data_IF_516167468548
#
_entry.id   IF_516167468548
#
_cell.length_a   1.000
_cell.length_b   1.000
_cell.length_c   1.000
_cell.angle_alpha   90.00
_cell.angle_beta   90.00
_cell.angle_gamma   90.00
#
_symmetry.space_group_name_H-M   'P 1'
#
loop_
_entity.id
_entity.type
_entity.pdbx_description
1 polymer ?
#
# COMPACT_ATOMS: atom_id res chain seq x y z
N UNK A 1 -21.40 -6.85 11.19
CA UNK A 1 -19.64 -6.40 11.62
C UNK A 1 -19.66 -5.49 10.35
N UNK A 2 -18.65 -4.58 10.60
CA UNK A 2 -17.85 -3.60 9.21
C UNK A 2 -16.86 -4.90 8.25
N UNK A 3 -17.16 -4.50 7.25
CA UNK A 3 -16.18 -5.25 5.92
C UNK A 3 -15.24 -4.03 5.35
N UNK A 4 -14.20 -3.69 5.58
CA UNK A 4 -13.32 -2.52 4.95
C UNK A 4 -12.58 -3.18 4.21
N UNK A 5 -12.18 -2.68 2.48
CA UNK A 5 -11.67 -3.17 1.94
C UNK A 5 -10.62 -2.05 1.45
N UNK A 6 -9.18 -2.15 1.39
CA UNK A 6 -7.90 -0.79 1.40
C UNK A 6 -7.27 -1.53 -0.20
N UNK A 7 -7.49 -0.45 -1.22
CA UNK A 7 -6.99 -0.75 -2.72
C UNK A 7 -5.44 0.30 -2.49
N UNK A 8 -4.27 0.13 -2.68
CA UNK A 8 -3.57 0.95 -2.58
C UNK A 8 -2.83 0.49 -3.95
N UNK A 9 -2.14 1.86 -4.71
CA UNK A 9 -1.09 1.39 -5.70
C UNK A 9 -0.04 3.01 -5.78
N UNK A 10 1.36 2.42 -6.16
CA UNK A 10 1.80 3.35 -6.98
C UNK A 10 2.41 3.27 -8.44
N UNK A 11 3.07 4.42 -8.77
CA UNK A 11 3.39 5.01 -9.80
C UNK A 11 4.50 5.51 -10.01
N UNK A 12 5.24 5.50 -11.01
CA UNK A 12 6.57 6.33 -11.01
C UNK A 12 7.12 6.26 -12.36
N UNK A 13 7.27 7.15 -13.20
CA UNK A 13 8.22 7.79 -14.64
C UNK A 13 10.14 7.80 -14.37
N UNK A 14 10.04 6.74 -14.77
CA UNK A 14 11.60 6.81 -15.38
C UNK A 14 11.88 8.34 -16.15
N UNK A 15 10.97 8.39 -16.68
CA UNK A 15 11.31 9.65 -17.96
C UNK A 15 11.39 10.95 -17.25
N UNK A 16 10.39 11.22 -16.49
CA UNK A 16 10.17 12.82 -15.50
C UNK A 16 10.61 12.86 -13.91
N UNK A 17 10.83 11.40 -13.53
CA UNK A 17 11.53 11.16 -12.32
C UNK A 17 10.07 11.35 -11.09
N UNK A 18 8.99 11.45 -11.94
CA UNK A 18 7.75 12.31 -10.85
C UNK A 18 7.25 10.39 -9.97
N UNK A 19 6.95 10.80 -8.86
CA UNK A 19 6.13 9.51 -8.06
C UNK A 19 4.43 9.85 -7.89
N UNK A 20 3.94 9.05 -8.11
CA UNK A 20 2.43 9.18 -6.69
C UNK A 20 1.68 7.99 -6.74
N UNK A 21 0.77 8.43 -5.83
CA UNK A 21 0.26 7.39 -4.60
C UNK A 21 -1.10 7.23 -4.54
N UNK A 22 -2.17 6.46 -4.26
CA UNK A 22 -3.22 6.30 -3.81
C UNK A 22 -3.44 4.99 -3.02
N UNK A 23 -4.45 5.32 -2.47
CA UNK A 23 -4.97 4.61 -1.03
C UNK A 23 -6.46 5.08 -1.18
N UNK A 24 -7.31 3.81 -1.31
CA UNK A 24 -9.07 3.99 -1.30
C UNK A 24 -9.68 2.88 -0.48
N UNK A 25 -10.31 3.41 0.58
CA UNK A 25 -11.48 2.54 1.79
C UNK A 25 -12.57 2.39 0.63
N UNK A 26 -12.85 0.95 0.62
CA UNK A 26 -14.26 0.54 0.59
C UNK A 26 -15.28 -0.05 1.63
N UNK A 27 -16.01 0.60 1.54
CA UNK A 27 -17.23 0.02 2.52
C UNK A 27 -18.67 -0.25 1.27
N UNK A 28 -19.19 -1.46 1.81
CA UNK A 28 -20.58 -1.60 1.16
C UNK A 28 -20.37 -1.22 -0.46
N UNK A 29 -19.25 -1.75 -1.09
CA UNK A 29 -19.15 -1.42 -2.49
C UNK A 29 -19.29 0.04 -2.98
N UNK A 30 -18.76 1.34 -1.94
CA UNK A 30 -18.22 2.46 -2.21
C UNK A 30 -17.33 3.16 -1.41
N UNK A 31 -17.05 4.06 -1.84
CA UNK A 31 -15.55 4.57 -1.64
C UNK A 31 -15.91 5.84 -0.51
N UNK A 32 -14.99 5.17 0.94
CA UNK A 32 -15.40 6.08 2.06
C UNK A 32 -14.18 7.13 2.56
N UNK A 33 -13.30 6.61 1.73
CA UNK A 33 -12.30 7.72 1.90
C UNK A 33 -10.98 7.20 0.61
N UNK A 34 -10.14 8.47 0.36
CA UNK A 34 -9.62 8.82 -0.71
C UNK A 34 -8.20 8.88 -0.02
N UNK A 35 -7.00 8.74 0.36
CA UNK A 35 -5.68 9.39 0.50
C UNK A 35 -4.84 9.13 -0.65
N UNK A 36 -4.23 10.10 -1.22
CA UNK A 36 -2.87 9.65 -2.41
C UNK A 36 -1.89 11.24 -1.88
N UNK A 37 -1.31 11.50 -3.13
CA UNK A 37 -0.07 12.11 -3.18
C UNK A 37 1.27 11.61 -4.29
N UNK A 38 1.84 12.69 -4.44
CA UNK A 38 3.21 12.39 -5.48
C UNK A 38 4.35 12.82 -4.62
N UNK A 39 5.55 12.64 -5.39
CA UNK A 39 6.77 12.90 -4.91
C UNK A 39 7.47 12.68 -5.49
N UNK A 40 8.04 13.87 -6.09
CA UNK A 40 10.21 14.16 -6.99
C UNK A 40 10.73 13.39 -6.35
N UNK A 41 11.45 12.79 -7.64
CA UNK A 41 12.74 11.78 -7.08
C UNK A 41 12.10 10.90 -6.69
N UNK A 42 11.36 10.27 -6.90
CA UNK A 42 11.03 8.87 -6.50
C UNK A 42 11.48 7.57 -7.08
N UNK A 43 11.14 6.62 -6.32
CA UNK A 43 10.69 5.03 -7.08
C UNK A 43 9.29 4.80 -6.69
N UNK A 44 9.50 3.29 -7.79
CA UNK A 44 7.98 2.75 -8.04
C UNK A 44 7.94 2.21 -6.74
N UNK A 45 8.90 1.69 -6.23
CA UNK A 45 8.93 0.50 -4.72
C UNK A 45 8.49 1.46 -3.81
N UNK A 46 9.14 3.06 -3.40
CA UNK A 46 8.46 4.06 -2.69
C UNK A 46 7.38 4.71 -2.49
N UNK A 47 6.45 4.79 -4.04
CA UNK A 47 5.61 5.27 -4.09
C UNK A 47 4.16 3.91 -3.68
N UNK A 48 4.77 2.42 -4.08
CA UNK A 48 3.84 1.63 -3.63
C UNK A 48 3.73 1.72 -1.76
N UNK A 49 5.22 1.53 -1.40
CA UNK A 49 5.11 2.02 0.10
C UNK A 49 3.92 3.02 0.93
N UNK A 50 4.53 4.16 -0.22
CA UNK A 50 3.57 5.29 1.02
C UNK A 50 2.25 5.04 0.62
N UNK A 51 1.62 4.12 -0.38
CA UNK A 51 0.13 4.15 -0.72
C UNK A 51 -0.19 3.63 1.03
N UNK A 52 0.88 1.90 0.77
CA UNK A 52 0.48 1.32 1.58
C UNK A 52 0.41 1.42 3.02
N UNK A 53 1.24 2.52 3.32
CA UNK A 53 1.34 3.46 4.73
C UNK A 53 0.45 4.36 5.37
N UNK A 54 -0.13 4.75 3.91
CA UNK A 54 -1.40 5.91 4.23
C UNK A 54 -2.26 4.86 4.88
N UNK A 55 -3.05 3.37 4.09
CA UNK A 55 -3.74 3.07 4.85
C UNK A 55 -3.84 2.32 5.94
N UNK A 56 -2.63 2.11 6.70
CA UNK A 56 -2.34 1.98 7.76
C UNK A 56 -2.52 2.84 8.78
N UNK A 57 -2.02 4.31 8.36
CA UNK A 57 -2.61 5.38 9.05
C UNK A 57 -3.77 5.46 9.46
N UNK A 58 -4.77 5.17 8.21
CA UNK A 58 -6.18 4.88 8.58
C UNK A 58 -6.49 4.23 9.05
N UNK A 59 -6.42 2.90 8.95
CA UNK A 59 -6.84 2.03 10.15
C UNK A 59 -6.85 1.85 11.22
N UNK A 60 -5.37 2.71 11.76
CA UNK A 60 -5.08 3.24 12.85
C UNK A 60 -5.84 3.77 13.29
N UNK A 61 -6.78 4.79 12.97
CA UNK A 61 -7.82 5.34 13.51
C UNK A 61 -8.73 4.91 13.72
N UNK A 62 -9.27 3.62 13.15
CA UNK A 62 -10.26 3.03 13.77
C UNK A 62 -10.42 1.98 14.87
N UNK A 63 -11.52 2.34 15.71
CA UNK A 63 -11.43 2.27 17.17
C UNK A 63 -12.18 0.74 17.09
N UNK A 64 -13.23 0.39 16.73
CA UNK A 64 -14.02 -0.66 16.73
C UNK A 64 -12.97 -2.20 16.86
N UNK A 65 -12.94 -2.72 17.55
CA UNK A 65 -12.46 -4.37 17.37
C UNK A 65 -13.35 -5.34 16.30
N UNK A 66 -14.80 -5.11 15.58
CA UNK A 66 -15.45 -5.63 15.05
C UNK A 66 -15.51 -5.17 13.76
N UNK A 67 -14.19 -5.05 13.16
CA UNK A 67 -13.99 -4.42 11.92
C UNK A 67 -12.91 -5.94 11.10
N UNK A 68 -13.67 -6.67 9.49
CA UNK A 68 -12.76 -7.15 8.77
C UNK A 68 -12.41 -6.41 7.62
N UNK A 69 -10.84 -6.36 7.85
CA UNK A 69 -10.09 -4.93 7.38
C UNK A 69 -9.08 -6.65 6.26
N UNK A 70 -9.08 -5.58 5.13
CA UNK A 70 -8.28 -6.99 3.90
C UNK A 70 -7.84 -5.47 3.21
N UNK A 71 -6.30 -5.86 2.90
CA UNK A 71 -5.56 -4.21 2.20
C UNK A 71 -5.06 -5.17 1.31
N UNK A 72 -5.11 -4.47 -0.25
CA UNK A 72 -5.05 -4.95 -1.19
C UNK A 72 -3.59 -4.39 -1.81
N UNK A 73 -2.69 -5.07 -2.74
CA UNK A 73 -1.64 -4.56 -3.01
C UNK A 73 -1.18 -5.16 -4.04
N UNK A 74 -0.74 -4.02 -5.50
CA UNK A 74 0.05 -5.04 -6.37
C UNK A 74 1.02 -5.27 -6.12
N UNK A 75 2.26 -5.11 -5.29
CA UNK A 75 3.21 -5.44 -5.24
C UNK A 75 3.87 -6.41 -4.78
N UNK A 76 4.37 -7.51 -5.21
CA UNK A 76 4.67 -8.88 -4.94
C UNK A 76 5.59 -8.67 -3.90
N UNK A 77 6.51 -7.71 -3.83
CA UNK A 77 7.88 -6.81 -3.03
C UNK A 77 6.73 -7.15 -1.06
N UNK A 78 5.69 -5.86 -1.22
CA UNK A 78 5.39 -5.76 -0.04
C UNK A 78 4.68 -7.01 0.42
N UNK A 79 3.46 -7.91 -0.76
CA UNK A 79 2.70 -8.66 0.02
C UNK A 79 4.04 -9.68 0.65
N UNK A 80 5.29 -9.96 0.09
CA UNK A 80 5.87 -10.71 0.06
C UNK A 80 6.96 -10.51 1.82
N UNK A 81 7.00 -9.51 2.04
CA UNK A 81 7.20 -8.97 3.08
C UNK A 81 6.67 -9.55 4.18
N UNK A 82 5.68 -9.32 4.67
CA UNK A 82 4.44 -10.00 5.18
C UNK A 82 4.14 -11.53 5.68
N UNK A 83 3.90 -11.68 4.01
CA UNK A 83 3.51 -13.62 3.84
C UNK A 83 4.51 -14.15 4.34
N UNK A 84 5.98 -13.95 4.05
CA UNK A 84 7.57 -14.48 4.82
C UNK A 84 8.06 -14.04 5.66
N UNK A 85 7.32 -13.12 6.39
CA UNK A 85 7.75 -12.41 7.95
C UNK A 85 9.47 -11.66 7.60
N UNK A 86 9.88 -11.30 6.27
CA UNK A 86 11.28 -10.42 6.41
C UNK A 86 11.19 -9.58 7.44
N UNK A 87 10.08 -9.04 7.79
CA UNK A 87 10.61 -7.63 8.57
C UNK A 87 10.66 -8.23 10.04
N UNK A 88 10.42 -9.25 10.42
CA UNK A 88 10.83 -9.85 11.59
C UNK A 88 12.29 -9.96 11.67
N UNK A 89 12.44 -10.71 10.25
CA UNK A 89 14.68 -10.46 10.34
C UNK A 89 15.24 -9.15 10.11
N UNK A 90 14.68 -8.34 9.48
CA UNK A 90 14.88 -7.08 9.61
C UNK A 90 15.12 -5.92 10.98
N UNK A 91 14.15 -6.57 11.65
CA UNK A 91 14.13 -6.11 12.70
C UNK A 91 15.27 -6.75 13.95
N UNK A 92 16.05 -8.24 13.88
CA UNK A 92 17.17 -8.77 14.36
C UNK A 92 17.67 -8.63 13.54
N UNK A 93 18.05 -8.06 12.73
CA UNK A 93 19.29 -7.47 11.91
C UNK A 93 19.78 -6.21 11.93
N UNK A 94 18.91 -5.24 12.84
CA UNK A 94 19.65 -4.27 12.44
C UNK A 94 18.78 -3.66 11.27
N UNK A 95 17.62 -3.65 10.74
CA UNK A 95 17.26 -3.10 9.66
C UNK A 95 18.33 -3.41 8.40
N UNK A 96 18.66 -4.60 7.89
CA UNK A 96 19.90 -5.05 7.05
C UNK A 96 19.02 -6.45 6.02
N UNK A 97 19.44 -6.68 5.63
CA UNK A 97 19.07 -7.58 4.31
C UNK A 97 20.51 -8.79 4.50
N UNK A 98 20.24 -9.91 4.44
CA UNK A 98 20.55 -11.11 4.36
C UNK A 98 22.28 -10.73 4.04
N UNK A 99 22.63 -10.15 2.64
CA UNK A 99 23.52 -10.13 2.28
C UNK A 99 24.53 -8.59 2.97
N UNK A 100 23.58 -8.23 3.99
CA UNK A 100 24.01 -7.03 5.26
C UNK A 100 24.29 -5.40 4.49
N UNK A 101 23.43 -5.43 3.52
CA UNK A 101 23.11 -4.33 2.66
C UNK A 101 21.96 -3.33 3.70
N UNK A 102 21.77 -2.13 3.75
CA UNK A 102 20.80 -1.48 4.57
C UNK A 102 19.59 -2.22 3.73
N UNK A 103 18.32 -1.44 4.45
CA UNK A 103 16.72 -2.25 3.68
C UNK A 103 16.15 -0.79 3.19
N UNK A 104 16.15 -1.24 1.89
CA UNK A 104 16.03 -0.20 0.60
C UNK A 104 14.67 0.92 1.54
N UNK A 105 14.04 2.05 1.73
CA UNK A 105 13.22 2.46 1.89
C UNK A 105 12.96 2.42 3.24
N UNK A 106 14.18 2.08 4.58
CA UNK A 106 13.76 1.70 5.80
C UNK A 106 12.99 2.52 6.55
N UNK A 107 13.06 4.36 6.24
CA UNK A 107 12.47 5.44 6.76
C UNK A 107 10.71 4.86 7.14
N UNK A 108 10.17 4.23 5.73
CA UNK A 108 8.99 4.08 5.10
C UNK A 108 8.68 2.00 5.92
N UNK A 109 9.69 1.85 5.55
CA UNK A 109 9.38 0.46 6.20
C UNK A 109 9.52 0.29 7.60
N UNK A 110 10.10 0.88 8.45
CA UNK A 110 10.16 1.38 10.28
C UNK A 110 8.93 1.71 10.68
N UNK A 111 8.10 2.98 10.11
CA UNK A 111 6.73 3.35 10.00
C UNK A 111 5.79 2.03 9.76
N UNK A 112 5.80 1.38 8.23
CA UNK A 112 4.78 0.77 8.19
C UNK A 112 4.84 -0.83 9.49
N UNK A 113 6.21 -1.26 9.57
CA UNK A 113 6.16 -1.94 10.01
C UNK A 113 5.58 -1.95 11.40
N UNK A 114 6.34 -0.87 12.37
CA UNK A 114 5.44 -0.47 13.61
C UNK A 114 3.90 -0.40 13.63
N UNK A 115 3.39 -0.30 12.54
CA UNK A 115 2.02 -0.04 12.47
C UNK A 115 1.57 -1.62 12.95
N UNK A 116 1.82 -2.54 11.06
CA UNK A 116 1.61 -3.69 11.30
C UNK A 116 1.62 -4.35 12.53
N UNK A 117 2.31 -4.44 13.11
CA UNK A 117 2.38 -4.78 14.54
C UNK A 117 1.58 -4.49 15.45
N UNK A 118 1.13 -3.03 15.50
CA UNK A 118 0.12 -2.63 16.53
C UNK A 118 -1.37 -3.17 15.94
N UNK A 119 -1.36 -3.50 15.21
CA UNK A 119 -2.48 -3.33 14.37
C UNK A 119 -3.08 -5.17 14.15
N UNK A 120 -1.92 -5.81 13.90
CA UNK A 120 -2.11 -6.98 13.71
C UNK A 120 -2.45 -7.90 14.85
N UNK A 121 -3.93 -8.45 14.90
CA UNK A 121 -4.48 -9.13 16.13
C UNK A 121 -5.39 -8.33 16.69
N UNK A 122 -5.37 -6.97 16.09
CA UNK A 122 -6.29 -6.07 16.93
C UNK A 122 -7.95 -6.02 16.52
N UNK A 123 -8.10 -6.40 15.09
CA UNK A 123 -9.27 -6.72 14.49
C UNK A 123 -10.12 -8.40 14.10
N UNK A 124 -10.98 -8.01 14.10
CA UNK A 124 -11.73 -9.27 13.83
C UNK A 124 -10.83 -10.28 12.94
N UNK A 125 -10.86 -9.68 11.57
CA UNK A 125 -9.63 -10.10 10.48
C UNK A 125 -8.81 -8.83 10.30
N UNK A 126 -7.79 -8.89 9.62
CA UNK A 126 -6.49 -8.08 9.50
C UNK A 126 -5.54 -8.36 8.40
N UNK A 127 -5.58 -8.50 6.86
CA UNK A 127 -5.02 -9.42 5.79
C UNK A 127 -4.30 -8.36 5.18
N UNK A 128 -2.90 -8.45 4.78
CA UNK A 128 -2.52 -8.03 3.31
C UNK A 128 -3.05 -9.20 2.64
N UNK A 129 -3.93 -8.40 0.87
CA UNK A 129 -3.76 -9.96 0.15
C UNK A 129 -3.15 -8.96 -1.10
N UNK A 130 -2.76 -9.91 -1.82
CA UNK A 130 -2.05 -9.45 -3.41
C UNK A 130 -3.36 -9.45 -4.40
N UNK A 131 -3.31 -8.75 -5.33
CA UNK A 131 -4.45 -8.88 -6.44
C UNK A 131 -3.67 -9.78 -7.55
N UNK A 132 -4.72 -10.04 -8.06
CA UNK A 132 -4.18 -11.57 -9.31
C UNK A 132 -4.79 -10.51 -10.93
N UNK A 133 -3.87 -9.93 -11.57
CA UNK A 133 -4.14 -9.17 -12.44
C UNK A 133 -4.53 -10.43 -13.46
N UNK A 134 -5.78 -10.34 -14.21
CA UNK A 134 -6.07 -11.32 -15.03
C UNK A 134 -6.45 -10.73 -16.73
N UNK A 135 -6.20 -9.82 -16.74
CA UNK A 135 -6.27 -9.10 -18.19
C UNK A 135 -7.18 -9.51 -18.89
N UNK A 136 -8.54 -9.62 -18.46
CA UNK A 136 -9.65 -10.13 -19.39
C UNK A 136 -10.91 -9.15 -19.16
N UNK A 137 -11.93 -9.52 -20.03
CA UNK A 137 -12.90 -8.55 -20.20
C UNK A 137 -14.02 -8.70 -18.99
N UNK A 138 -13.82 -9.73 -18.03
CA UNK A 138 -15.13 -9.71 -17.50
C UNK A 138 -14.39 -9.42 -16.20
N UNK A 139 -14.10 -7.75 -15.30
CA UNK A 139 -13.41 -7.92 -13.97
C UNK A 139 -13.81 -7.88 -13.27
N UNK A 140 -13.16 -8.87 -11.75
CA UNK A 140 -13.72 -8.33 -10.90
C UNK A 140 -13.99 -7.42 -9.97
N UNK A 141 -14.42 -7.32 -8.94
CA UNK A 141 -14.93 -6.12 -8.02
C UNK A 141 -13.20 -5.29 -7.43
N UNK A 142 -12.97 -6.41 -7.47
CA UNK A 142 -10.98 -6.38 -6.96
C UNK A 142 -10.30 -5.66 -7.72
N UNK A 143 -10.09 -6.15 -9.01
CA UNK A 143 -9.55 -5.43 -10.38
C UNK A 143 -10.03 -3.79 -10.63
N UNK A 144 -11.38 -3.83 -10.81
CA UNK A 144 -11.81 -2.77 -10.67
C UNK A 144 -11.54 -1.70 -10.02
N UNK A 145 -11.26 -1.84 -8.39
CA UNK A 145 -11.10 -0.70 -7.74
C UNK A 145 -9.21 -1.01 -8.05
N UNK A 146 -8.55 -1.89 -8.02
CA UNK A 146 -6.89 -2.02 -8.68
C UNK A 146 -6.80 -0.93 -9.68
N UNK A 147 -7.79 -1.16 -10.69
CA UNK A 147 -7.11 -0.55 -12.26
C UNK A 147 -8.03 1.47 -11.57
N UNK A 148 -9.06 1.40 -10.42
CA UNK A 148 -8.95 2.69 -10.02
C UNK A 148 -7.98 3.90 -9.35
N UNK A 149 -7.31 2.42 -8.29
CA UNK A 149 -6.39 3.43 -7.45
C UNK A 149 -4.94 3.58 -8.50
N UNK A 150 -4.62 2.49 -9.23
CA UNK A 150 -3.34 2.84 -10.38
C UNK A 150 -4.14 4.29 -11.41
N UNK A 151 -5.00 4.61 -11.73
CA UNK A 151 -5.19 5.51 -12.53
C UNK A 151 -5.02 6.93 -11.78
N UNK A 152 -5.59 6.60 -10.14
CA UNK A 152 -5.13 8.22 -9.17
C UNK A 152 -3.55 8.13 -8.87
N UNK A 153 -3.09 7.45 -9.26
CA UNK A 153 -1.69 6.94 -8.77
C UNK A 153 -0.49 7.73 -9.86
N UNK A 154 -1.42 7.19 -11.36
CA UNK A 154 -1.10 8.09 -12.42
C UNK A 154 -1.10 9.67 -12.57
N UNK A 155 -2.16 9.97 -12.10
CA UNK A 155 -2.49 10.94 -12.61
C UNK A 155 -2.25 12.05 -11.13
N UNK A 156 -1.48 11.77 -10.21
CA UNK A 156 -0.87 12.33 -9.02
C UNK A 156 0.40 12.32 -9.88
N UNK A 157 1.27 11.56 -10.33
CA UNK A 157 2.50 11.31 -10.54
C UNK A 157 2.78 12.35 -11.65
N UNK A 158 1.58 12.99 -12.52
CA UNK A 158 1.62 13.88 -13.55
C UNK A 158 1.60 15.17 -12.79
N UNK A 159 0.95 15.44 -11.53
CA UNK A 159 1.11 16.67 -11.43
C UNK A 159 1.87 17.70 -11.17
N UNK A 160 3.00 17.08 -10.57
CA UNK A 160 4.28 18.32 -10.98
C UNK A 160 4.58 18.79 -12.51
N UNK A 161 3.95 18.16 -13.24
CA UNK A 161 4.17 18.12 -14.62
C UNK A 161 3.70 19.21 -15.32
N UNK A 162 2.28 19.41 -14.72
CA UNK A 162 1.67 20.56 -15.06
C UNK A 162 1.91 21.78 -14.77
N UNK A 163 2.80 21.75 -13.56
CA UNK A 163 3.13 22.97 -12.98
C UNK A 163 4.38 23.69 -13.65
N UNK A 164 5.19 22.67 -14.48
CA UNK A 164 6.22 23.68 -15.34
C UNK A 164 5.66 24.18 -16.30
#
# INVERSE_FOLDING_TARGET
>A
MRTLKFYTDGAFSSKTMMGGWAAICIEDGEIIDTQQGYEPYSTNNRMELMAFLSALENINTIVSHHVDITIYVDSAYIYNCFAENWYQRWMQNGWRTADRQEVKNQDLWRRIVALYIKLKGKFFRFEVSKIKAHGKTNLTDDEKWNNYVDLLAQKNRKKLEVLD
#
